data_IF_054484600179
#
_entry.id   IF_054484600179
#
_cell.length_a   1.000
_cell.length_b   1.000
_cell.length_c   1.000
_cell.angle_alpha   90.00
_cell.angle_beta   90.00
_cell.angle_gamma   90.00
#
_symmetry.space_group_name_H-M   'P 1'
#
loop_
_entity.id
_entity.type
_entity.pdbx_description
1 polymer ?
#
# COMPACT_ATOMS: atom_id res chain seq x y z
N UNK A 1 -0.07 -20.43 74.41
CA UNK A 1 1.23 -20.25 73.99
C UNK A 1 0.50 -21.84 72.65
N UNK A 2 0.54 -21.52 71.55
CA UNK A 2 0.15 -22.61 70.42
C UNK A 2 0.33 -21.71 68.75
N UNK A 3 1.25 -22.01 68.23
CA UNK A 3 0.79 -20.92 66.82
C UNK A 3 0.51 -21.73 65.89
N UNK A 4 -0.68 -20.45 65.10
CA UNK A 4 -1.36 -21.33 63.99
C UNK A 4 -0.11 -21.26 63.27
N UNK A 5 -0.69 -22.23 62.23
CA UNK A 5 0.32 -23.08 61.26
C UNK A 5 0.02 -22.35 60.18
N UNK A 6 0.75 -21.32 59.63
CA UNK A 6 0.92 -21.20 58.10
C UNK A 6 0.85 -21.93 57.07
N UNK A 7 -0.14 -22.28 56.47
CA UNK A 7 -0.56 -22.92 55.20
C UNK A 7 0.11 -22.87 54.08
N UNK A 8 1.51 -22.99 53.85
CA UNK A 8 1.72 -22.49 52.52
C UNK A 8 1.32 -23.02 50.99
N UNK A 9 0.19 -22.30 50.34
CA UNK A 9 -0.31 -22.70 49.38
C UNK A 9 0.66 -22.24 48.20
N UNK A 10 1.69 -23.37 48.03
CA UNK A 10 2.62 -23.83 46.63
C UNK A 10 1.57 -23.58 45.32
N UNK A 11 1.39 -22.60 44.97
CA UNK A 11 0.67 -22.20 43.65
C UNK A 11 2.05 -22.76 42.72
N UNK A 12 1.67 -24.13 42.40
CA UNK A 12 3.18 -24.20 41.08
C UNK A 12 2.14 -24.00 39.58
N UNK A 13 2.67 -22.81 39.70
CA UNK A 13 2.46 -22.13 38.12
C UNK A 13 3.15 -22.82 36.83
N UNK A 14 3.11 -23.66 36.77
CA UNK A 14 3.66 -23.98 35.57
C UNK A 14 4.00 -23.22 34.67
N UNK A 15 5.13 -22.78 34.47
CA UNK A 15 5.26 -21.24 33.16
C UNK A 15 5.26 -21.91 32.49
N UNK A 16 4.10 -21.23 31.72
CA UNK A 16 3.79 -21.26 30.43
C UNK A 16 4.66 -20.21 30.21
N UNK A 17 5.64 -21.07 29.30
CA UNK A 17 6.94 -19.96 28.66
C UNK A 17 6.30 -19.42 27.50
N UNK A 18 5.88 -17.98 27.88
CA UNK A 18 5.65 -16.98 26.82
C UNK A 18 6.61 -16.94 25.99
N UNK A 19 6.96 -17.70 24.48
CA UNK A 19 7.81 -17.16 23.62
C UNK A 19 7.99 -15.79 23.26
N UNK A 20 7.19 -14.98 23.05
CA UNK A 20 7.17 -13.51 23.40
C UNK A 20 7.78 -12.76 24.39
N UNK A 21 8.88 -12.57 24.57
CA UNK A 21 9.24 -12.09 25.82
C UNK A 21 9.07 -10.31 25.28
N UNK A 22 8.27 -9.60 26.20
CA UNK A 22 7.97 -8.52 26.06
C UNK A 22 9.73 -7.24 25.59
N UNK A 23 10.75 -7.62 26.03
CA UNK A 23 11.76 -6.84 25.57
C UNK A 23 12.99 -7.55 24.67
N UNK A 24 13.09 -8.85 24.40
CA UNK A 24 13.85 -9.46 23.65
C UNK A 24 13.72 -10.13 22.31
N UNK A 25 11.75 -10.56 22.43
CA UNK A 25 11.28 -10.96 21.13
C UNK A 25 11.82 -12.57 21.03
N UNK A 26 11.33 -13.90 20.42
CA UNK A 26 11.85 -13.49 19.31
C UNK A 26 10.36 -12.50 17.85
N UNK A 27 10.81 -11.59 16.81
CA UNK A 27 9.88 -11.48 16.14
C UNK A 27 9.62 -12.82 15.14
N UNK A 28 8.52 -13.20 15.14
CA UNK A 28 7.89 -13.74 13.64
C UNK A 28 7.69 -15.14 14.43
N UNK A 29 7.64 -15.55 15.83
CA UNK A 29 7.69 -17.08 16.05
C UNK A 29 6.30 -17.08 16.40
N UNK A 30 5.15 -17.87 15.45
CA UNK A 30 3.68 -17.99 15.81
C UNK A 30 3.76 -18.87 16.73
N UNK A 31 2.57 -18.46 17.34
CA UNK A 31 2.02 -19.91 18.99
C UNK A 31 0.54 -19.62 18.67
N UNK A 32 -0.16 -21.14 19.11
CA UNK A 32 -1.63 -20.56 18.97
C UNK A 32 -2.07 -20.63 20.64
N UNK A 33 -2.54 -19.64 20.72
CA UNK A 33 -3.17 -18.82 22.23
C UNK A 33 -4.53 -18.67 22.29
N UNK A 34 -4.45 -19.25 23.38
CA UNK A 34 -6.11 -18.58 24.14
C UNK A 34 -6.36 -17.05 24.60
N UNK A 35 -7.11 -16.25 24.15
CA UNK A 35 -7.06 -15.14 24.36
C UNK A 35 -8.67 -14.33 25.17
N UNK A 36 -8.62 -13.69 26.02
CA UNK A 36 -9.72 -13.03 26.55
C UNK A 36 -10.63 -12.03 25.07
N UNK A 37 -11.81 -12.55 25.32
CA UNK A 37 -12.76 -11.88 24.13
C UNK A 37 -12.97 -12.79 23.14
N UNK A 38 -12.62 -14.14 22.71
CA UNK A 38 -12.54 -14.80 21.88
C UNK A 38 -13.15 -16.15 22.30
N UNK A 39 -14.07 -16.59 21.73
CA UNK A 39 -14.57 -17.61 21.66
C UNK A 39 -13.79 -19.29 21.40
N UNK A 40 -12.50 -19.21 20.64
CA UNK A 40 -11.78 -20.44 20.74
C UNK A 40 -10.06 -19.77 20.58
N UNK A 41 -8.88 -20.78 20.24
CA UNK A 41 -7.61 -20.68 20.12
C UNK A 41 -7.75 -19.96 18.94
N UNK A 42 -6.60 -19.42 18.75
CA UNK A 42 -6.11 -18.45 17.11
C UNK A 42 -4.68 -18.51 17.40
N UNK A 43 -4.01 -18.17 16.27
CA UNK A 43 -2.56 -17.80 16.19
C UNK A 43 -1.96 -16.28 16.43
N UNK A 44 -1.31 -16.27 17.17
CA UNK A 44 -0.80 -14.93 17.24
C UNK A 44 0.82 -14.87 17.02
N UNK A 45 1.09 -14.10 16.61
CA UNK A 45 2.68 -14.02 16.05
C UNK A 45 3.55 -12.50 17.17
N UNK A 46 4.57 -13.07 18.05
CA UNK A 46 5.48 -12.26 18.79
C UNK A 46 5.73 -11.15 17.56
N UNK A 47 5.67 -9.72 17.68
CA UNK A 47 5.62 -8.57 16.60
C UNK A 47 6.65 -7.57 17.39
N UNK A 48 7.24 -6.46 17.32
CA UNK A 48 7.08 -5.32 17.29
C UNK A 48 6.37 -4.42 17.07
N UNK A 49 5.83 -3.53 18.71
CA UNK A 49 4.97 -2.29 18.71
C UNK A 49 4.93 -1.38 17.50
N UNK A 50 5.70 -1.35 16.86
CA UNK A 50 6.25 -0.37 15.95
C UNK A 50 5.45 -0.69 14.75
N UNK A 51 5.63 -2.52 14.33
CA UNK A 51 4.38 -3.11 13.44
C UNK A 51 3.52 -3.02 13.68
N UNK A 52 2.75 -3.12 14.56
CA UNK A 52 1.52 -2.75 14.96
C UNK A 52 0.99 -1.89 14.66
N UNK A 53 1.40 -1.30 15.53
CA UNK A 53 1.14 0.52 15.07
C UNK A 53 1.23 0.66 13.91
N UNK A 54 2.00 0.69 13.01
CA UNK A 54 1.94 0.72 11.40
C UNK A 54 1.00 -0.05 10.94
N UNK A 55 0.74 -1.50 10.86
CA UNK A 55 -0.47 -2.17 10.32
C UNK A 55 -1.94 -1.68 10.44
N UNK A 56 -2.10 -1.48 11.63
CA UNK A 56 -3.68 -0.65 12.34
C UNK A 56 -3.30 0.34 12.42
N UNK A 57 -2.52 1.42 11.81
CA UNK A 57 -2.56 2.81 11.74
C UNK A 57 -2.38 3.34 13.00
N UNK A 58 -2.10 3.03 13.73
CA UNK A 58 -2.09 3.35 15.44
C UNK A 58 -3.11 3.44 16.52
N UNK A 59 -4.19 3.05 15.54
CA UNK A 59 -5.33 2.08 16.60
C UNK A 59 -4.81 1.04 17.43
N UNK A 60 -3.96 0.27 17.58
CA UNK A 60 -3.75 -0.88 17.81
C UNK A 60 -1.83 -0.79 18.67
N UNK A 61 -1.66 -0.99 19.57
CA UNK A 61 -0.46 -1.17 20.43
C UNK A 61 -0.32 -2.13 21.54
N UNK A 62 1.03 -2.42 21.90
CA UNK A 62 0.99 -3.37 22.61
C UNK A 62 0.56 -2.67 23.87
N UNK A 63 -0.38 -3.68 25.00
CA UNK A 63 -0.91 -3.37 26.25
C UNK A 63 -0.14 -2.51 27.32
N UNK A 64 1.01 -2.58 27.59
CA UNK A 64 2.25 -2.18 28.34
C UNK A 64 2.87 -1.39 27.57
N UNK A 65 3.02 -0.27 27.53
CA UNK A 65 3.52 1.10 26.95
C UNK A 65 5.12 0.77 26.91
N UNK A 66 5.55 0.11 28.28
CA UNK A 66 7.36 -0.16 27.89
C UNK A 66 7.57 -1.22 26.78
N UNK A 67 6.75 -2.05 27.08
CA UNK A 67 7.48 -3.17 25.55
C UNK A 67 7.56 -2.92 24.05
N UNK A 68 8.58 -3.41 23.70
CA UNK A 68 8.94 -3.54 22.23
C UNK A 68 8.62 -4.63 21.77
N UNK A 69 7.80 -6.09 22.16
CA UNK A 69 7.31 -6.65 21.53
C UNK A 69 5.74 -7.14 21.87
N UNK A 70 4.72 -7.38 21.38
CA UNK A 70 3.63 -8.21 22.04
C UNK A 70 3.38 -9.28 20.73
N UNK A 71 1.99 -10.04 21.49
CA UNK A 71 1.51 -10.74 20.71
C UNK A 71 0.70 -9.77 19.81
N UNK A 72 0.34 -10.36 18.16
CA UNK A 72 -0.35 -9.98 17.37
C UNK A 72 -1.10 -11.18 17.26
N UNK A 73 -2.63 -10.69 17.75
CA UNK A 73 -3.60 -11.91 16.95
C UNK A 73 -4.16 -11.75 15.76
N UNK A 74 -3.96 -13.13 15.07
CA UNK A 74 -4.65 -12.99 13.53
C UNK A 74 -6.20 -12.81 13.05
N UNK A 75 -6.96 -12.63 14.00
CA UNK A 75 -8.11 -12.13 14.14
C UNK A 75 -8.08 -10.60 13.58
N UNK A 76 -7.16 -10.18 14.76
CA UNK A 76 -6.60 -8.69 14.70
C UNK A 76 -6.05 -7.90 13.46
N UNK A 77 -5.03 -9.00 12.67
CA UNK A 77 -4.45 -8.49 12.14
C UNK A 77 -4.93 -9.02 10.17
N UNK A 78 -6.40 -9.37 10.28
CA UNK A 78 -6.46 -10.26 8.73
C UNK A 78 -7.96 -9.60 9.27
N UNK A 79 -9.07 -9.44 10.07
CA UNK A 79 -10.45 -9.61 9.75
C UNK A 79 -10.91 -7.84 10.91
N UNK A 80 -9.36 -7.68 11.93
CA UNK A 80 -10.14 -5.94 12.28
C UNK A 80 -10.83 -6.16 13.27
N UNK A 81 -10.90 -7.45 14.03
CA UNK A 81 -11.73 -8.02 15.16
C UNK A 81 -11.00 -8.08 16.19
N UNK A 82 -11.29 -7.56 17.64
CA UNK A 82 -10.39 -7.40 18.87
C UNK A 82 -11.06 -8.63 20.19
N UNK A 83 -12.14 -8.56 19.43
CA UNK A 83 -13.03 -10.25 19.63
C UNK A 83 -13.95 -10.91 19.08
N UNK A 84 -14.81 -11.63 19.80
CA UNK A 84 -15.99 -12.76 19.33
C UNK A 84 -15.44 -13.70 18.69
N UNK A 85 -15.80 -14.80 17.23
CA UNK A 85 -15.64 -15.87 16.73
C UNK A 85 -14.71 -16.14 15.89
N UNK A 86 -13.33 -16.41 16.43
CA UNK A 86 -12.19 -17.21 16.14
C UNK A 86 -12.61 -17.21 14.78
N UNK A 87 -12.24 -17.10 13.36
CA UNK A 87 -12.76 -17.44 11.65
C UNK A 87 -11.75 -18.91 11.58
N UNK A 88 -11.57 -19.52 10.99
CA UNK A 88 -11.09 -21.12 10.78
C UNK A 88 -9.33 -20.63 9.76
N UNK A 89 -9.62 -19.08 9.08
CA UNK A 89 -8.75 -19.22 8.38
C UNK A 89 -7.79 -18.65 9.93
N UNK A 90 -7.87 -18.52 11.09
CA UNK A 90 -6.97 -18.06 12.21
C UNK A 90 -6.93 -18.46 13.30
N UNK A 91 -7.98 -20.01 13.03
CA UNK A 91 -8.35 -21.32 14.29
C UNK A 91 -6.98 -21.82 14.12
N UNK A 92 -6.87 -22.50 15.16
CA UNK A 92 -5.20 -23.01 16.04
C UNK A 92 -5.55 -24.46 16.62
N UNK A 93 -4.93 -25.61 16.51
CA UNK A 93 -4.94 -26.58 17.37
C UNK A 93 -3.45 -27.40 18.23
N UNK A 94 -3.15 -28.38 18.34
CA UNK A 94 -2.08 -28.94 19.44
C UNK A 94 -1.58 -29.56 17.77
N UNK A 95 -2.18 -30.22 17.23
CA UNK A 95 -1.83 -30.34 15.70
C UNK A 95 -1.44 -29.70 15.06
N UNK A 96 -1.52 -28.48 14.66
CA UNK A 96 -1.72 -27.29 13.76
C UNK A 96 -0.13 -26.97 14.03
N UNK A 97 0.06 -27.41 15.08
CA UNK A 97 1.09 -26.60 15.90
C UNK A 97 2.65 -27.11 15.05
N UNK A 98 2.63 -28.40 15.12
CA UNK A 98 3.44 -29.33 14.46
C UNK A 98 3.56 -29.66 12.98
N UNK A 99 2.30 -28.96 12.33
CA UNK A 99 2.94 -28.70 10.99
C UNK A 99 3.29 -27.45 10.30
N UNK A 100 3.11 -26.23 11.60
CA UNK A 100 3.81 -25.00 10.94
C UNK A 100 5.49 -24.73 11.77
N UNK A 101 5.89 -25.72 12.22
CA UNK A 101 7.19 -25.78 12.32
C UNK A 101 7.82 -25.87 10.83
N UNK A 102 7.34 -25.36 9.92
CA UNK A 102 8.24 -25.25 8.77
C UNK A 102 9.10 -23.68 8.89
N UNK A 103 10.21 -23.95 9.75
CA UNK A 103 10.98 -22.85 9.26
C UNK A 103 10.52 -22.14 8.30
N UNK A 104 10.42 -20.50 8.39
CA UNK A 104 10.04 -19.89 7.35
C UNK A 104 11.78 -19.36 7.01
N UNK A 105 11.98 -20.20 5.74
CA UNK A 105 13.09 -20.07 5.37
C UNK A 105 13.37 -18.57 4.76
N UNK A 106 12.58 -17.33 5.44
CA UNK A 106 12.67 -15.93 5.55
C UNK A 106 13.36 -15.42 7.30
N UNK A 107 14.03 -14.67 6.98
CA UNK A 107 14.58 -13.85 8.25
C UNK A 107 13.63 -13.36 8.83
N UNK A 108 13.81 -13.15 10.03
CA UNK A 108 12.77 -12.49 10.83
C UNK A 108 12.18 -11.08 10.72
N UNK A 109 12.96 -10.07 10.11
CA UNK A 109 12.86 -8.87 9.36
C UNK A 109 11.92 -8.77 8.18
N UNK A 110 11.76 -10.21 8.07
CA UNK A 110 10.38 -10.57 6.84
C UNK A 110 9.30 -10.19 7.29
N UNK A 111 9.40 -10.59 8.99
CA UNK A 111 8.08 -10.45 9.46
C UNK A 111 7.89 -9.05 10.27
N UNK A 112 8.87 -8.36 9.99
CA UNK A 112 8.36 -6.49 10.58
C UNK A 112 9.56 -5.84 10.05
N UNK A 113 9.39 -5.48 8.53
CA UNK A 113 10.13 -4.77 8.05
C UNK A 113 10.49 -3.10 8.53
N UNK A 114 11.78 -2.48 7.96
CA UNK A 114 12.32 -1.51 8.20
C UNK A 114 11.43 -0.58 7.00
N UNK A 115 11.90 0.77 7.67
CA UNK A 115 11.16 1.88 6.73
C UNK A 115 11.34 1.97 5.40
N UNK A 116 12.24 1.53 4.72
CA UNK A 116 12.97 2.10 4.01
C UNK A 116 13.56 0.99 3.02
N UNK A 117 13.73 -0.37 3.38
CA UNK A 117 14.21 -1.67 2.81
C UNK A 117 13.19 -1.82 1.61
N UNK A 118 13.82 -1.92 0.60
CA UNK A 118 13.01 -2.24 -0.76
C UNK A 118 13.39 -3.80 -0.94
N UNK A 119 14.67 -4.73 -0.36
CA UNK A 119 14.91 -5.62 -1.04
C UNK A 119 14.16 -6.28 -0.08
N UNK A 120 12.79 -6.31 0.62
CA UNK A 120 11.90 -6.84 1.19
C UNK A 120 11.10 -7.79 0.45
N UNK A 121 10.61 -6.79 -0.78
CA UNK A 121 9.95 -7.13 -1.93
C UNK A 121 10.13 -8.63 -2.46
N UNK A 122 11.80 -8.50 -2.34
CA UNK A 122 12.33 -9.42 -3.49
C UNK A 122 13.06 -10.79 -2.43
N UNK A 123 13.39 -10.40 -1.21
CA UNK A 123 13.80 -11.29 -0.32
C UNK A 123 13.10 -12.16 0.53
N UNK A 124 12.11 -11.63 0.86
CA UNK A 124 10.88 -12.15 1.70
C UNK A 124 9.82 -12.71 0.54
N UNK A 125 8.76 -11.85 -0.02
CA UNK A 125 7.87 -11.74 -0.80
C UNK A 125 8.09 -13.13 -2.07
N UNK A 126 9.10 -12.38 -2.97
CA UNK A 126 9.25 -13.05 -3.64
C UNK A 126 10.06 -14.61 -3.25
N UNK A 127 10.75 -14.79 -2.61
CA UNK A 127 11.14 -15.90 -2.04
C UNK A 127 10.49 -16.95 -1.74
N UNK A 128 9.06 -16.44 -1.20
CA UNK A 128 8.19 -16.99 -0.38
C UNK A 128 6.90 -17.45 -1.39
N UNK A 129 6.45 -17.04 -2.61
CA UNK A 129 5.99 -16.82 -3.48
C UNK A 129 6.11 -17.15 -4.84
N UNK A 130 7.66 -17.33 -5.24
CA UNK A 130 8.04 -16.92 -6.44
C UNK A 130 7.21 -16.78 -8.00
N UNK A 131 6.30 -15.83 -7.48
CA UNK A 131 5.32 -15.45 -8.81
C UNK A 131 5.91 -15.43 -10.09
N UNK A 132 5.50 -16.28 -11.51
CA UNK A 132 5.80 -15.78 -12.34
C UNK A 132 5.06 -16.14 -13.77
N UNK A 133 4.82 -15.24 -14.52
CA UNK A 133 3.97 -14.87 -15.49
C UNK A 133 2.97 -15.93 -16.02
N UNK A 134 1.53 -15.50 -16.28
CA UNK A 134 1.23 -15.94 -17.40
C UNK A 134 0.05 -15.07 -18.27
N UNK A 135 0.00 -13.75 -17.52
CA UNK A 135 -1.31 -12.60 -17.89
C UNK A 135 -0.42 -11.47 -18.59
N UNK A 136 0.72 -11.62 -19.01
CA UNK A 136 1.54 -10.62 -20.84
C UNK A 136 1.58 -9.05 -20.18
N UNK A 137 1.53 -9.07 -18.32
CA UNK A 137 1.29 -7.51 -17.99
C UNK A 137 1.94 -7.86 -16.33
N UNK A 138 3.40 -7.08 -16.86
CA UNK A 138 3.95 -7.17 -15.54
C UNK A 138 3.81 -7.48 -13.98
N UNK A 139 4.52 -8.36 -12.62
CA UNK A 139 3.81 -8.96 -11.94
C UNK A 139 3.91 -7.68 -10.79
N UNK A 140 2.45 -7.59 -10.33
CA UNK A 140 2.55 -6.30 -9.06
C UNK A 140 3.83 -6.42 -8.43
N UNK A 141 4.24 -7.54 -7.75
CA UNK A 141 5.36 -7.89 -6.73
C UNK A 141 6.41 -6.79 -7.75
N UNK A 142 6.37 -7.02 -9.06
CA UNK A 142 7.76 -6.25 -9.77
C UNK A 142 7.55 -5.19 -9.82
N UNK A 143 6.16 -4.66 -9.74
CA UNK A 143 5.65 -3.32 -9.52
C UNK A 143 5.82 -2.34 -8.30
N UNK A 144 5.71 -3.33 -7.45
CA UNK A 144 6.16 -2.83 -6.05
C UNK A 144 6.93 -2.60 -5.76
N UNK A 145 8.58 -3.54 -6.14
CA UNK A 145 9.56 -3.24 -6.64
C UNK A 145 9.99 -2.03 -7.02
N UNK A 146 9.70 -1.99 -8.17
CA UNK A 146 9.85 -0.62 -9.20
C UNK A 146 9.38 0.77 -8.49
N UNK A 147 8.42 0.45 -7.88
CA UNK A 147 7.64 1.56 -7.23
C UNK A 147 8.86 2.42 -5.59
N UNK A 148 8.91 0.95 -5.40
CA UNK A 148 9.73 1.55 -4.04
C UNK A 148 11.40 1.75 -4.45
N UNK A 149 12.28 1.04 -5.25
CA UNK A 149 13.38 1.83 -6.11
C UNK A 149 13.22 2.87 -6.14
N UNK A 150 11.52 3.10 -7.36
CA UNK A 150 11.94 4.89 -7.72
C UNK A 150 11.69 5.50 -6.35
N UNK A 151 10.52 5.73 -5.56
CA UNK A 151 11.23 6.12 -4.30
C UNK A 151 12.17 6.16 -3.56
N UNK A 152 13.13 5.62 -3.69
CA UNK A 152 14.63 5.72 -3.18
C UNK A 152 15.10 6.45 -3.97
N UNK A 153 15.32 5.91 -5.21
CA UNK A 153 16.70 6.76 -5.99
C UNK A 153 15.71 8.23 -6.57
N UNK A 154 15.05 8.48 -6.46
CA UNK A 154 14.33 9.88 -7.03
C UNK A 154 14.14 10.67 -5.03
N UNK A 155 14.69 9.90 -4.15
CA UNK A 155 14.44 10.80 -2.94
C UNK A 155 14.40 12.29 -2.23
N UNK A 156 15.66 12.58 -3.30
CA UNK A 156 16.40 13.98 -3.11
C UNK A 156 15.01 15.01 -3.63
N UNK A 157 14.18 14.02 -4.54
CA UNK A 157 13.00 15.20 -5.20
C UNK A 157 12.02 15.83 -4.59
N UNK A 158 12.17 15.53 -2.68
CA UNK A 158 11.30 15.02 -1.92
C UNK A 158 11.73 16.67 -0.80
N UNK A 159 10.70 17.28 -0.55
CA UNK A 159 11.17 17.92 1.25
C UNK A 159 11.68 17.33 2.19
N UNK A 160 12.48 17.43 3.31
CA UNK A 160 12.12 16.63 4.34
C UNK A 160 11.45 16.07 5.07
N UNK A 161 9.70 16.88 4.99
CA UNK A 161 8.55 16.13 5.32
C UNK A 161 8.20 15.02 3.97
N UNK A 162 8.57 15.58 3.15
CA UNK A 162 7.70 14.64 2.16
C UNK A 162 8.57 12.87 2.05
N UNK A 163 9.95 13.44 1.80
CA UNK A 163 10.23 12.28 2.39
C UNK A 163 10.16 11.20 3.87
N UNK A 164 9.75 11.66 4.49
CA UNK A 164 9.06 11.33 5.72
C UNK A 164 8.14 10.70 5.67
N UNK A 165 6.85 11.30 4.59
CA UNK A 165 5.82 10.68 4.41
C UNK A 165 5.77 9.74 3.58
N UNK A 166 6.92 9.90 2.56
CA UNK A 166 6.73 8.86 1.32
C UNK A 166 7.19 7.23 2.07
N UNK A 167 8.11 7.37 2.92
CA UNK A 167 9.07 6.41 3.71
C UNK A 167 7.72 5.81 4.52
N UNK A 168 6.86 6.72 5.03
CA UNK A 168 5.63 5.76 6.10
C UNK A 168 4.58 5.80 5.30
N UNK A 169 4.76 5.69 3.67
CA UNK A 169 3.69 5.22 2.50
C UNK A 169 4.38 3.92 2.02
N UNK A 170 5.54 3.76 2.31
CA UNK A 170 6.37 2.92 1.65
C UNK A 170 6.23 1.55 3.01
N UNK A 171 6.42 1.78 3.91
CA UNK A 171 6.31 1.12 4.86
C UNK A 171 4.91 0.53 5.49
N UNK A 172 4.19 1.57 5.16
CA UNK A 172 2.48 1.09 5.12
C UNK A 172 2.09 0.00 4.03
N UNK A 173 2.60 0.28 2.97
CA UNK A 173 2.43 -0.72 1.82
C UNK A 173 3.06 -2.22 2.34
N UNK A 174 4.12 -2.62 2.66
CA UNK A 174 5.06 -3.72 3.04
C UNK A 174 4.30 -4.13 4.21
N UNK A 175 3.68 -3.52 4.85
CA UNK A 175 3.23 -3.99 6.31
C UNK A 175 1.94 -4.73 6.23
N UNK A 176 1.28 -4.04 4.71
CA UNK A 176 -0.15 -4.59 4.10
C UNK A 176 -0.21 -6.00 3.69
N UNK A 177 1.20 -6.24 3.48
CA UNK A 177 1.44 -7.45 2.35
C UNK A 177 2.45 -8.51 3.59
N UNK A 178 3.03 -8.19 4.70
CA UNK A 178 3.50 -9.11 6.13
C UNK A 178 2.50 -10.25 5.99
N UNK A 179 0.97 -9.77 6.16
CA UNK A 179 0.30 -11.15 6.66
C UNK A 179 0.38 -12.41 5.37
N UNK A 180 0.68 -12.18 4.36
CA UNK A 180 1.48 -13.26 3.66
C UNK A 180 2.19 -14.27 3.93
N UNK A 181 3.33 -13.50 4.61
CA UNK A 181 4.22 -14.38 4.94
C UNK A 181 4.08 -15.13 6.44
N UNK A 182 2.94 -15.09 6.89
CA UNK A 182 2.80 -15.79 7.88
C UNK A 182 2.27 -17.19 7.70
N UNK A 183 3.29 -17.81 8.47
CA UNK A 183 3.01 -19.69 8.49
C UNK A 183 1.04 -20.02 8.03
N UNK A 184 0.66 -19.54 8.81
CA UNK A 184 -0.83 -19.91 8.58
C UNK A 184 -1.48 -19.61 6.80
N UNK A 185 -0.90 -18.59 6.61
CA UNK A 185 -0.99 -18.23 5.29
C UNK A 185 -1.30 -18.81 4.02
N UNK A 186 -2.16 -18.86 3.36
CA UNK A 186 -2.08 -19.62 1.68
C UNK A 186 -2.66 -18.33 0.83
N UNK A 187 -1.43 -17.80 0.33
CA UNK A 187 -2.22 -16.64 -0.53
C UNK A 187 -1.90 -17.49 -2.10
N UNK A 188 -2.29 -16.71 -3.27
CA UNK A 188 -2.17 -16.98 -4.65
C UNK A 188 -1.13 -15.55 -4.80
N UNK A 189 -0.42 -15.66 -6.54
CA UNK A 189 -0.29 -14.38 -6.30
C UNK A 189 -0.98 -13.56 -7.36
N UNK A 190 -2.51 -13.61 -7.76
CA UNK A 190 -3.63 -12.72 -7.67
C UNK A 190 -4.06 -11.83 -6.11
N UNK A 191 -4.48 -13.21 -5.40
CA UNK A 191 -4.65 -12.27 -3.77
C UNK A 191 -3.45 -10.88 -3.64
N UNK A 192 -2.39 -11.59 -3.87
CA UNK A 192 -1.33 -10.76 -3.06
C UNK A 192 -1.23 -9.31 -4.35
N UNK A 193 -1.51 -9.54 -5.60
CA UNK A 193 -1.47 -8.35 -6.36
C UNK A 193 -2.80 -7.09 -6.06
N UNK A 194 -3.63 -7.83 -6.07
CA UNK A 194 -4.91 -7.34 -5.06
C UNK A 194 -4.93 -6.37 -3.95
N UNK A 195 -4.24 -7.30 -3.00
CA UNK A 195 -4.03 -6.68 -1.79
C UNK A 195 -2.72 -5.25 -1.90
N UNK A 196 -1.75 -5.42 -2.81
CA UNK A 196 -1.07 -4.41 -3.09
C UNK A 196 -1.43 -3.00 -3.60
N UNK A 197 -2.58 -3.69 -4.60
CA UNK A 197 -3.23 -2.32 -5.20
C UNK A 197 -4.26 -1.53 -4.64
N UNK A 198 -5.12 -2.64 -3.36
CA UNK A 198 -6.23 -1.69 -3.10
C UNK A 198 -4.87 -1.10 -1.66
N UNK A 199 -3.91 -1.62 -1.24
CA UNK A 199 -3.50 -0.66 0.12
C UNK A 199 -3.16 0.21 -0.05
N UNK A 200 -2.43 0.94 -1.47
CA UNK A 200 -2.29 2.35 -1.96
C UNK A 200 -3.05 3.28 -1.84
N UNK A 201 -4.39 3.58 -1.98
CA UNK A 201 -5.36 4.91 -1.44
C UNK A 201 -5.05 4.78 0.13
N UNK A 202 -5.54 4.00 0.67
CA UNK A 202 -5.41 3.38 2.25
C UNK A 202 -3.99 4.27 2.84
N UNK A 203 -2.51 3.47 1.96
CA UNK A 203 -1.48 4.35 2.80
C UNK A 203 -0.90 5.75 2.45
N UNK A 204 -1.36 6.13 1.19
CA UNK A 204 -1.63 7.34 0.93
C UNK A 204 -2.24 8.26 1.67
N UNK A 205 -3.14 8.06 2.19
CA UNK A 205 -4.27 9.06 3.15
C UNK A 205 -3.81 8.78 4.60
N UNK A 206 -3.64 7.44 4.95
CA UNK A 206 -2.63 7.03 6.36
C UNK A 206 -1.29 6.55 6.67
N UNK A 207 -0.27 7.10 6.43
CA UNK A 207 1.19 6.37 5.76
C UNK A 207 1.47 6.08 7.03
N UNK A 208 1.26 6.65 8.58
CA UNK A 208 1.77 6.19 9.76
C UNK A 208 1.62 7.35 10.97
N UNK A 209 1.52 6.56 12.10
CA UNK A 209 1.24 7.79 13.12
C UNK A 209 2.11 9.16 12.75
N UNK A 210 1.41 9.93 13.43
CA UNK A 210 2.00 11.68 13.45
C UNK A 210 2.41 11.83 11.82
N UNK A 211 2.68 10.90 10.35
CA UNK A 211 2.75 11.52 9.36
C UNK A 211 1.44 12.30 8.46
N UNK A 212 1.55 13.25 8.02
CA UNK A 212 0.75 13.92 7.20
C UNK A 212 -0.34 12.74 6.56
N UNK A 213 -1.40 12.93 5.81
CA UNK A 213 -2.32 12.57 4.95
C UNK A 213 -1.86 12.99 3.49
N UNK A 214 -2.08 12.77 2.42
CA UNK A 214 -1.45 13.17 1.25
C UNK A 214 -2.86 14.62 0.84
N UNK A 215 -3.27 14.96 1.72
CA UNK A 215 -4.31 16.35 1.65
C UNK A 215 -3.31 17.00 2.57
N UNK A 216 -2.43 16.49 3.31
CA UNK A 216 -1.87 17.73 4.30
C UNK A 216 -0.37 18.03 4.02
N UNK A 217 0.18 17.19 2.42
CA UNK A 217 1.22 17.27 2.26
C UNK A 217 1.22 17.86 1.12
N UNK A 218 2.60 18.83 0.63
CA UNK A 218 2.80 19.84 0.09
C UNK A 218 2.51 19.35 -1.69
N UNK A 219 1.98 20.34 -2.58
CA UNK A 219 1.92 20.63 -4.01
C UNK A 219 3.15 19.72 -4.21
N UNK A 220 4.13 20.32 -4.04
CA UNK A 220 5.67 20.21 -4.57
C UNK A 220 5.83 18.34 -4.28
N UNK A 221 5.74 18.46 -3.34
CA UNK A 221 6.01 17.07 -2.74
C UNK A 221 5.25 15.76 -3.49
N UNK A 222 3.32 16.38 -3.42
CA UNK A 222 2.87 15.76 -4.46
C UNK A 222 3.25 15.08 -6.03
N UNK A 223 3.57 16.66 -6.64
CA UNK A 223 3.87 16.43 -8.03
C UNK A 223 5.67 15.50 -7.94
N UNK A 224 6.64 15.99 -7.30
CA UNK A 224 7.33 14.76 -7.09
C UNK A 224 7.26 13.51 -7.38
N UNK A 225 6.36 13.43 -6.62
CA UNK A 225 5.85 11.60 -6.97
C UNK A 225 5.18 11.66 -8.34
N UNK A 226 3.68 12.17 -8.37
CA UNK A 226 3.43 12.19 -9.23
C UNK A 226 4.44 11.58 -10.70
N UNK A 227 5.82 12.49 -10.95
CA UNK A 227 6.66 12.54 -11.58
C UNK A 227 7.38 10.80 -11.28
N UNK A 228 7.61 11.12 -10.22
CA UNK A 228 8.83 9.87 -9.80
C UNK A 228 7.92 8.54 -10.54
N UNK A 229 6.43 8.44 -9.99
CA UNK A 229 5.21 7.73 -10.71
C UNK A 229 5.34 6.88 -12.53
N UNK A 230 5.19 8.32 -13.01
CA UNK A 230 4.54 8.77 -14.33
C UNK A 230 6.20 8.35 -15.65
N UNK A 231 7.80 8.58 -14.53
CA UNK A 231 8.59 8.14 -15.23
C UNK A 231 8.77 6.50 -15.24
N UNK A 232 8.29 5.84 -13.87
CA UNK A 232 8.45 4.82 -14.46
C UNK A 232 7.14 3.81 -15.08
N UNK A 233 6.41 5.12 -15.44
CA UNK A 233 5.26 4.27 -16.37
C UNK A 233 4.87 4.29 -17.50
N UNK A 234 6.30 4.70 -18.34
CA UNK A 234 6.09 4.72 -19.91
C UNK A 234 7.08 3.32 -20.08
N UNK A 235 7.73 2.44 -19.16
CA UNK A 235 7.63 0.87 -19.57
C UNK A 235 6.59 -0.43 -19.41
N UNK A 236 5.53 0.24 -18.79
CA UNK A 236 4.91 -0.73 -18.34
C UNK A 236 3.20 -0.47 -18.36
N UNK A 237 2.17 -0.59 -18.40
CA UNK A 237 0.92 -0.35 -18.07
C UNK A 237 0.18 -0.78 -16.94
N UNK A 238 0.55 -1.52 -16.51
CA UNK A 238 0.48 -2.04 -15.17
C UNK A 238 0.45 -0.85 -14.09
N UNK A 239 1.01 -0.01 -14.68
CA UNK A 239 1.53 1.37 -13.65
C UNK A 239 0.30 2.48 -13.64
N UNK A 240 -0.60 2.34 -14.75
CA UNK A 240 -1.76 3.48 -14.83
C UNK A 240 -2.25 3.63 -13.15
N UNK A 241 -2.50 1.90 -12.37
CA UNK A 241 -3.88 2.24 -11.23
C UNK A 241 -3.14 3.04 -10.27
N UNK A 242 -1.69 2.90 -10.03
CA UNK A 242 -0.99 3.51 -8.63
C UNK A 242 -1.29 4.69 -9.45
N UNK A 243 -0.77 4.93 -10.61
CA UNK A 243 -0.78 7.21 -10.87
C UNK A 243 -2.48 7.17 -10.68
N UNK A 244 -3.54 6.59 -11.45
CA UNK A 244 -4.64 6.76 -10.99
C UNK A 244 -5.36 6.53 -9.88
N UNK A 245 -5.15 6.04 -8.71
CA UNK A 245 -4.61 6.05 -7.39
C UNK A 245 -4.56 7.40 -6.48
N UNK A 246 -3.10 8.00 -6.71
CA UNK A 246 -2.57 8.77 -6.94
C UNK A 246 -3.13 10.22 -6.81
N UNK A 247 -4.02 10.24 -8.23
CA UNK A 247 -4.58 11.12 -8.80
C UNK A 247 -5.76 11.38 -8.48
N UNK A 248 -6.74 10.12 -7.87
CA UNK A 248 -7.70 9.83 -7.09
C UNK A 248 -7.80 10.97 -5.85
N UNK A 249 -6.65 10.42 -5.41
CA UNK A 249 -6.21 10.88 -3.66
C UNK A 249 -5.91 12.41 -3.76
N UNK A 250 -5.16 12.47 -4.72
CA UNK A 250 -5.15 14.30 -4.86
C UNK A 250 -6.38 14.80 -4.97
N UNK A 251 -7.21 14.48 -5.66
CA UNK A 251 -8.60 15.15 -6.87
C UNK A 251 -9.45 15.09 -5.44
N UNK A 252 -9.63 14.37 -4.23
CA UNK A 252 -10.41 14.23 -3.23
C UNK A 252 -9.64 15.00 -2.58
N UNK A 253 -8.79 15.78 -2.50
CA UNK A 253 -8.40 16.99 -1.54
C UNK A 253 -8.52 18.33 -1.52
N UNK A 254 -9.76 19.17 -1.16
CA UNK A 254 -10.05 20.30 -1.18
C UNK A 254 -9.07 21.40 -1.49
N UNK A 255 -7.96 21.20 -0.52
CA UNK A 255 -6.88 22.10 -0.69
C UNK A 255 -6.07 22.25 -1.59
N UNK A 256 -5.89 21.35 -2.76
CA UNK A 256 -5.03 20.76 -3.70
C UNK A 256 -6.23 21.05 -4.92
N UNK A 257 -7.41 21.33 -5.24
CA UNK A 257 -7.69 22.13 -5.77
C UNK A 257 -8.36 23.25 -6.08
N UNK A 258 -8.06 24.12 -4.90
CA UNK A 258 -8.60 25.04 -4.98
C UNK A 258 -7.45 26.07 -4.98
N UNK A 259 -6.25 25.72 -5.07
CA UNK A 259 -5.01 26.49 -5.69
C UNK A 259 -5.50 27.02 -7.17
N UNK A 260 -6.24 28.34 -7.54
CA UNK A 260 -6.41 28.81 -9.16
C UNK A 260 -5.41 29.06 -9.52
N UNK A 261 -3.85 29.03 -9.61
CA UNK A 261 -2.95 29.15 -10.51
C UNK A 261 -2.04 27.71 -10.44
N UNK A 262 -2.59 26.57 -10.37
CA UNK A 262 -1.94 25.68 -10.12
C UNK A 262 -1.93 24.23 -11.28
N UNK A 263 -3.58 24.24 -11.29
CA UNK A 263 -4.37 23.41 -11.90
C UNK A 263 -5.60 23.28 -12.28
N UNK A 264 -6.20 22.74 -13.30
CA UNK A 264 -7.62 22.69 -14.07
C UNK A 264 -7.68 21.48 -14.34
N UNK A 265 -8.81 20.91 -13.40
CA UNK A 265 -9.40 19.46 -13.72
C UNK A 265 -10.82 19.97 -14.53
N UNK A 266 -11.04 19.18 -15.55
CA UNK A 266 -11.65 19.23 -17.12
C UNK A 266 -12.14 17.62 -16.53
N UNK A 267 -13.88 17.39 -16.94
CA UNK A 267 -14.36 15.83 -16.84
C UNK A 267 -14.80 15.87 -18.89
N UNK A 268 -14.43 14.98 -19.54
CA UNK A 268 -14.84 14.68 -20.19
C UNK A 268 -15.55 13.14 -20.73
N UNK A 269 -16.14 13.05 -21.47
CA UNK A 269 -17.12 11.97 -22.27
C UNK A 269 -16.33 11.64 -23.39
N UNK A 270 -16.29 10.64 -23.51
CA UNK A 270 -15.51 9.76 -24.27
C UNK A 270 -16.05 8.71 -25.64
N UNK A 271 -16.90 9.03 -26.60
CA UNK A 271 -17.54 7.16 -27.29
C UNK A 271 -15.83 6.95 -27.88
N UNK A 272 -16.29 5.47 -27.26
CA UNK A 272 -15.42 4.32 -27.62
C UNK A 272 -14.98 3.94 -28.86
N UNK A 273 -16.23 4.12 -29.67
CA UNK A 273 -16.32 4.19 -31.34
C UNK A 273 -14.86 5.23 -32.06
N UNK A 274 -14.85 6.46 -31.19
CA UNK A 274 -13.88 7.35 -31.93
C UNK A 274 -12.36 7.06 -31.63
N UNK A 275 -12.13 6.22 -30.93
CA UNK A 275 -10.71 6.08 -30.68
C UNK A 275 -10.69 4.29 -30.33
N UNK A 276 -11.59 3.67 -31.10
CA UNK A 276 -11.21 2.20 -30.24
C UNK A 276 -12.01 1.07 -30.72
N UNK A 277 -11.55 -0.08 -31.21
CA UNK A 277 -12.26 -1.51 -31.65
C UNK A 277 -13.32 -1.78 -30.52
N UNK A 278 -14.45 -3.04 -31.04
CA UNK A 278 -15.22 -2.79 -29.67
C UNK A 278 -15.18 -4.09 -29.14
N UNK A 279 -14.05 -3.76 -28.20
CA UNK A 279 -14.23 -4.75 -26.79
C UNK A 279 -14.81 -4.53 -25.38
N UNK A 280 -15.17 -5.84 -24.86
CA UNK A 280 -16.18 -5.48 -24.10
C UNK A 280 -16.16 -5.48 -22.51
N UNK A 281 -14.80 -6.20 -22.21
CA UNK A 281 -13.92 -6.10 -21.05
C UNK A 281 -12.87 -5.02 -21.33
N UNK A 282 -12.70 -3.90 -21.04
CA UNK A 282 -11.46 -3.28 -21.10
C UNK A 282 -10.45 -3.21 -19.88
N UNK A 283 -9.39 -3.28 -20.35
CA UNK A 283 -8.29 -3.42 -19.45
C UNK A 283 -7.19 -2.36 -18.59
N UNK A 284 -6.47 -2.62 -17.89
CA UNK A 284 -5.86 -1.66 -17.59
C UNK A 284 -4.78 -0.96 -18.44
N UNK A 285 -4.02 -2.02 -19.27
CA UNK A 285 -3.59 -1.66 -20.58
C UNK A 285 -4.78 -0.76 -21.19
N UNK A 286 -5.69 -0.99 -22.08
CA UNK A 286 -6.79 -0.19 -22.61
C UNK A 286 -7.31 1.32 -21.94
N UNK A 287 -7.01 1.47 -20.43
CA UNK A 287 -7.42 2.66 -20.01
C UNK A 287 -6.30 3.65 -19.96
N UNK A 288 -5.35 2.80 -19.94
CA UNK A 288 -3.48 4.06 -20.02
C UNK A 288 -3.38 4.50 -21.76
N UNK A 289 -4.18 3.22 -22.92
CA UNK A 289 -4.06 3.67 -23.69
C UNK A 289 -4.66 4.71 -24.34
N UNK A 290 -6.49 4.76 -23.43
CA UNK A 290 -7.11 5.47 -24.08
C UNK A 290 -7.05 7.00 -23.32
N UNK A 291 -6.53 7.11 -22.49
CA UNK A 291 -5.57 7.89 -21.60
C UNK A 291 -4.88 8.92 -22.40
N UNK A 292 -3.73 8.00 -23.20
CA UNK A 292 -2.64 8.81 -23.90
C UNK A 292 -3.33 9.28 -25.43
N UNK A 293 -4.50 8.70 -25.83
CA UNK A 293 -5.15 9.28 -27.44
C UNK A 293 -5.75 10.23 -26.96
N UNK A 294 -6.82 10.69 -25.82
CA UNK A 294 -7.14 11.10 -25.44
C UNK A 294 -6.46 12.42 -25.68
N UNK A 295 -5.11 12.61 -24.41
CA UNK A 295 -4.55 13.97 -24.09
C UNK A 295 -4.04 14.00 -25.88
N UNK A 296 -3.78 13.18 -26.30
CA UNK A 296 -2.68 13.87 -27.80
C UNK A 296 -3.92 14.33 -28.54
N UNK A 297 -5.01 13.81 -28.30
CA UNK A 297 -6.14 14.34 -29.73
C UNK A 297 -7.16 15.97 -28.70
N UNK A 298 -7.32 16.09 -27.79
CA UNK A 298 -7.38 17.15 -26.97
C UNK A 298 -6.57 18.31 -27.34
N UNK A 299 -5.32 17.76 -26.78
CA UNK A 299 -4.04 18.80 -26.35
C UNK A 299 -3.79 19.04 -27.93
N UNK A 300 -3.80 18.80 -29.43
CA UNK A 300 -4.32 18.87 -30.40
C UNK A 300 -5.35 20.07 -30.90
N UNK A 301 -6.57 19.75 -30.65
CA UNK A 301 -7.54 20.33 -30.97
C UNK A 301 -7.72 21.56 -30.04
N UNK A 302 -7.30 21.79 -29.15
CA UNK A 302 -7.16 23.13 -28.32
C UNK A 302 -5.74 23.87 -28.53
N UNK A 303 -4.90 23.62 -29.40
CA UNK A 303 -3.83 24.09 -29.71
C UNK A 303 -2.95 23.78 -28.42
N UNK A 304 -2.85 23.37 -27.07
CA UNK A 304 -2.07 23.70 -25.89
C UNK A 304 -0.86 23.41 -25.68
N UNK A 305 -0.52 22.51 -26.63
CA UNK A 305 0.87 22.89 -26.91
C UNK A 305 1.67 23.73 -27.69
N UNK A 306 1.16 25.03 -28.27
CA UNK A 306 1.23 26.28 -29.15
C UNK A 306 1.33 27.16 -27.51
N UNK A 307 0.46 27.08 -27.23
CA UNK A 307 -0.28 27.74 -26.06
C UNK A 307 0.28 27.81 -24.38
N UNK A 308 1.03 26.95 -24.76
CA UNK A 308 2.00 26.90 -23.23
C UNK A 308 1.28 26.48 -22.17
N UNK A 309 0.04 25.46 -22.91
CA UNK A 309 -0.25 24.55 -21.51
C UNK A 309 0.50 22.79 -21.87
N UNK A 310 0.01 22.22 -20.60
CA UNK A 310 0.27 20.80 -20.51
C UNK A 310 -0.75 20.30 -20.00
N UNK A 311 -0.92 19.31 -19.99
CA UNK A 311 -2.22 18.20 -20.09
C UNK A 311 -1.70 17.16 -19.34
N UNK A 312 -2.60 16.44 -19.13
CA UNK A 312 -2.39 14.82 -18.50
C UNK A 312 -3.89 14.48 -18.45
N UNK A 313 -4.35 13.48 -18.93
CA UNK A 313 -5.68 12.95 -19.12
C UNK A 313 -5.63 11.21 -18.51
N UNK A 314 -6.29 11.06 -18.00
CA UNK A 314 -7.12 9.74 -17.45
C UNK A 314 -8.46 9.29 -17.04
N UNK A 315 -8.81 7.96 -17.66
CA UNK A 315 -9.92 7.35 -17.48
C UNK A 315 -10.29 7.12 -15.90
N UNK A 316 -11.38 7.94 -15.65
CA UNK A 316 -12.02 7.47 -14.34
C UNK A 316 -13.30 6.54 -14.70
N UNK A 317 -13.05 5.13 -13.40
CA UNK A 317 -13.65 3.98 -13.46
C UNK A 317 -13.98 2.84 -14.40
N UNK A 318 -15.17 2.27 -14.68
CA UNK A 318 -15.40 1.27 -15.63
C UNK A 318 -16.15 2.39 -16.77
N UNK A 319 -16.17 2.15 -17.90
CA UNK A 319 -16.96 2.52 -18.96
C UNK A 319 -18.59 2.49 -18.43
N UNK A 320 -19.36 3.57 -19.22
CA UNK A 320 -20.55 3.40 -19.04
C UNK A 320 -21.41 2.81 -20.29
N UNK A 321 -22.03 1.36 -20.31
CA UNK A 321 -22.86 0.92 -21.52
C UNK A 321 -23.98 1.51 -22.40
N UNK A 322 -24.02 2.28 -22.92
CA UNK A 322 -25.46 2.77 -23.73
C UNK A 322 -26.39 2.00 -24.03
N UNK A 323 -27.59 2.06 -24.31
CA UNK A 323 -28.89 1.41 -24.63
C UNK A 323 -28.43 1.04 -26.26
N UNK A 324 -27.56 1.76 -27.09
CA UNK A 324 -27.52 2.08 -28.51
C UNK A 324 -26.25 1.35 -28.34
N UNK A 325 -25.17 0.17 -27.78
CA UNK A 325 -24.35 -0.18 -27.20
C UNK A 325 -23.20 0.75 -27.83
N UNK A 326 -23.06 1.84 -27.32
CA UNK A 326 -22.04 3.05 -27.27
C UNK A 326 -21.61 2.93 -26.02
N UNK A 327 -19.90 2.47 -26.01
CA UNK A 327 -19.35 2.65 -24.77
C UNK A 327 -18.94 3.95 -24.71
N UNK A 328 -19.38 4.58 -23.27
CA UNK A 328 -19.00 5.54 -22.74
C UNK A 328 -17.88 5.70 -21.73
N UNK A 329 -16.78 6.39 -22.31
CA UNK A 329 -15.62 6.83 -20.98
C UNK A 329 -15.57 7.55 -20.28
N UNK A 330 -15.66 7.99 -18.83
CA UNK A 330 -15.36 9.04 -18.32
C UNK A 330 -13.59 9.53 -18.40
N UNK A 331 -13.26 10.21 -19.10
CA UNK A 331 -12.13 10.98 -18.65
C UNK A 331 -11.51 12.73 -17.65
N UNK A 332 -10.87 12.52 -16.87
CA UNK A 332 -10.43 13.78 -16.53
C UNK A 332 -8.76 14.16 -17.15
N UNK A 333 -9.33 15.34 -17.02
CA UNK A 333 -8.12 15.76 -17.55
C UNK A 333 -7.45 17.41 -16.82
N UNK A 334 -6.28 16.69 -16.41
CA UNK A 334 -5.52 17.74 -15.39
C UNK A 334 -4.86 18.90 -16.43
N UNK A 335 -4.74 19.87 -16.33
CA UNK A 335 -4.10 21.14 -17.19
C UNK A 335 -3.22 21.99 -16.44
N UNK A 336 -2.34 22.82 -16.94
CA UNK A 336 -1.82 23.84 -16.14
C UNK A 336 -0.65 24.41 -17.24
N UNK A 337 -0.07 25.47 -17.15
CA UNK A 337 1.06 25.93 -17.92
C UNK A 337 1.94 25.14 -17.43
N UNK A 338 3.36 25.41 -18.82
CA UNK A 338 4.23 24.51 -18.83
C UNK A 338 5.22 25.23 -18.10
N UNK A 339 4.72 26.55 -18.11
CA UNK A 339 5.77 27.26 -17.08
C UNK A 339 5.69 26.90 -15.33
N UNK A 340 5.03 26.07 -14.84
CA UNK A 340 4.69 25.91 -13.79
C UNK A 340 5.16 24.30 -14.08
N UNK A 341 4.21 23.80 -14.71
CA UNK A 341 4.87 21.87 -14.38
C UNK A 341 4.04 21.92 -16.25
N UNK A 342 5.41 21.06 -16.72
CA UNK A 342 5.12 20.62 -18.35
C UNK A 342 5.48 19.15 -17.69
N UNK A 343 3.85 18.03 -18.05
CA UNK A 343 3.46 17.29 -17.83
C UNK A 343 4.75 16.17 -19.35
N UNK A 344 5.44 16.90 -20.26
CA UNK A 344 5.99 16.20 -21.07
C UNK A 344 6.89 16.61 -20.67
N UNK A 345 7.97 17.56 -20.05
CA UNK A 345 9.29 17.63 -19.98
C UNK A 345 9.53 16.79 -18.51
N UNK A 346 10.28 15.58 -18.94
CA UNK A 346 10.68 14.76 -18.07
C UNK A 346 12.03 15.56 -16.91
N UNK A 347 12.68 16.42 -17.02
CA UNK A 347 13.38 17.48 -16.49
C UNK A 347 12.95 18.78 -15.84
N UNK A 348 11.95 18.79 -15.97
CA UNK A 348 10.88 20.16 -15.21
C UNK A 348 10.71 20.42 -13.48
N UNK A 349 11.61 19.94 -13.23
CA UNK A 349 11.63 20.10 -12.01
C UNK A 349 11.56 21.48 -11.70
N UNK A 350 10.85 22.20 -10.68
CA UNK A 350 10.53 23.87 -10.06
C UNK A 350 12.02 23.86 -10.31
N UNK A 351 12.53 25.27 -10.91
CA UNK A 351 14.27 25.71 -10.77
C UNK A 351 14.58 25.72 -9.47
N UNK A 352 13.73 26.00 -8.45
CA UNK A 352 14.36 26.14 -6.85
C UNK A 352 14.21 24.95 -6.08
N UNK A 353 14.67 23.83 -6.72
CA UNK A 353 15.12 22.46 -6.18
C UNK A 353 16.84 22.18 -6.90
N UNK A 354 17.23 22.92 -7.63
CA UNK A 354 18.97 23.26 -7.89
C UNK A 354 19.76 23.90 -6.79
N UNK A 355 18.97 24.06 -5.82
CA UNK A 355 19.94 25.28 -5.22
C UNK A 355 19.60 25.00 -3.57
N UNK A 356 20.04 23.88 -3.36
CA UNK A 356 20.16 23.56 -1.85
C UNK A 356 21.18 22.11 -1.58
#
# INVERSE_FOLDING_TARGET
MTPLGTVLFIAGFSKVLCICDRNNGPVGEPECVRLNGYNGKQWATCLTDDYIQSNSFGTIKCEDRQTKYCYYQCMVELHGMNDGLVTQDCSCNELTKHNISIQTDLPSWCLSPSLDDCRWIGECLQKRYRCTGYLGKSDAMEFTQKVCQAYSFHYQRFSLEGGKWLNGVRKCLQSKLVPFLRPWMKATCNTINLRALQSQYQCLNVPGIGLPSICNTTSEDLWSLFWTLHEIMEDNAINYYSLFNLLTAILSCEKHMYKPDTLELMKYQVNQKRFFSNKFEPTEYDKYDISKKVTKFISREMKWQETGISCYAFVEGLPVQTMTNNVIWNVSIIITSKSKYDFNDKNLFPKTYQKR
#
